data_IF_134458403999
#
_entry.id   IF_134458403999
#
_cell.length_a   1.000
_cell.length_b   1.000
_cell.length_c   1.000
_cell.angle_alpha   90.00
_cell.angle_beta   90.00
_cell.angle_gamma   90.00
#
_symmetry.space_group_name_H-M   'P 1'
#
loop_
_entity.id
_entity.type
_entity.pdbx_description
1 polymer ?
#
# COMPACT_ATOMS: atom_id res chain seq x y z
N UNK A 1 45.76 0.06 -23.89
CA UNK A 1 44.43 0.24 -24.56
C UNK A 1 43.98 -0.71 -25.87
N UNK A 2 43.33 -1.14 -26.52
CA UNK A 2 42.94 -2.11 -27.26
C UNK A 2 42.42 -1.07 -28.58
N UNK A 3 43.29 -1.38 -29.80
CA UNK A 3 42.71 -0.30 -30.88
C UNK A 3 41.39 -0.57 -31.28
N UNK A 4 41.12 -1.77 -30.91
CA UNK A 4 39.54 -1.94 -31.41
C UNK A 4 38.47 -1.02 -30.73
N UNK A 5 38.74 -0.61 -29.46
CA UNK A 5 38.10 0.08 -28.33
C UNK A 5 38.31 1.09 -28.87
N UNK A 6 39.08 2.08 -29.23
CA UNK A 6 39.32 3.60 -29.85
C UNK A 6 38.72 4.15 -31.19
N UNK A 7 38.28 2.65 -32.23
CA UNK A 7 37.51 2.60 -33.72
C UNK A 7 36.23 2.31 -33.22
N UNK A 8 35.72 1.85 -32.00
CA UNK A 8 34.08 1.63 -31.77
C UNK A 8 34.25 3.20 -31.18
N UNK A 9 34.88 3.57 -30.23
CA UNK A 9 34.75 5.09 -29.67
C UNK A 9 34.48 6.44 -30.75
N UNK A 10 35.16 6.23 -31.76
CA UNK A 10 35.23 7.07 -33.14
C UNK A 10 34.30 6.99 -33.57
N UNK A 11 33.68 5.79 -33.79
CA UNK A 11 32.21 5.49 -34.54
C UNK A 11 31.13 6.40 -33.95
N UNK A 12 30.95 5.82 -32.37
CA UNK A 12 29.90 6.45 -31.77
C UNK A 12 29.41 7.57 -31.67
N UNK A 13 30.50 8.64 -31.59
CA UNK A 13 31.23 9.90 -32.08
C UNK A 13 30.44 10.62 -32.90
N UNK A 14 30.87 10.01 -34.41
CA UNK A 14 30.39 10.41 -36.05
C UNK A 14 29.26 9.78 -35.76
N UNK A 15 28.51 8.81 -35.42
CA UNK A 15 27.08 8.39 -35.21
C UNK A 15 25.92 9.24 -34.27
N UNK A 16 26.17 9.91 -33.08
CA UNK A 16 25.88 11.09 -32.82
C UNK A 16 25.74 12.47 -32.67
N UNK A 17 26.77 12.75 -33.55
CA UNK A 17 26.67 13.95 -34.37
C UNK A 17 25.38 14.11 -35.93
N UNK A 18 25.36 12.74 -36.54
CA UNK A 18 24.38 12.31 -37.39
C UNK A 18 22.69 12.60 -36.80
N UNK A 19 22.49 11.91 -35.79
CA UNK A 19 21.13 11.43 -34.93
C UNK A 19 21.34 12.98 -34.40
N UNK A 20 21.93 13.73 -33.36
CA UNK A 20 21.83 15.20 -33.35
C UNK A 20 21.08 15.96 -34.15
N UNK A 21 21.79 15.77 -35.43
CA UNK A 21 21.24 17.03 -36.54
C UNK A 21 19.83 16.46 -37.02
N UNK A 22 20.10 15.23 -36.78
CA UNK A 22 18.32 14.70 -37.60
C UNK A 22 17.33 15.25 -36.26
N UNK A 23 17.51 15.12 -34.94
CA UNK A 23 16.24 15.24 -33.88
C UNK A 23 16.55 16.87 -33.90
N UNK A 24 17.49 17.65 -34.13
CA UNK A 24 17.30 18.91 -34.29
C UNK A 24 16.26 19.62 -35.07
N UNK A 25 16.49 18.81 -36.42
CA UNK A 25 15.46 18.78 -37.52
C UNK A 25 14.07 18.24 -37.26
N UNK A 26 13.75 17.09 -36.63
CA UNK A 26 12.71 16.56 -36.27
C UNK A 26 12.57 16.48 -34.97
N UNK A 27 11.83 17.29 -34.70
CA UNK A 27 11.30 17.53 -33.13
C UNK A 27 10.57 16.57 -32.51
N UNK A 28 9.97 15.42 -33.13
CA UNK A 28 9.12 13.99 -32.23
C UNK A 28 10.59 12.99 -32.29
N UNK A 29 11.97 13.46 -32.27
CA UNK A 29 12.51 12.39 -31.45
C UNK A 29 13.18 12.84 -29.96
N UNK A 30 13.36 12.05 -29.54
CA UNK A 30 13.51 12.62 -28.02
C UNK A 30 14.88 12.04 -27.89
N UNK A 31 15.94 12.71 -27.58
CA UNK A 31 17.02 12.94 -26.98
C UNK A 31 17.52 11.91 -26.39
N UNK A 32 16.97 11.04 -25.76
CA UNK A 32 17.05 10.05 -24.65
C UNK A 32 17.20 8.53 -24.89
N UNK A 33 16.30 8.65 -26.62
CA UNK A 33 16.34 7.56 -27.32
C UNK A 33 17.44 7.54 -28.35
N UNK A 34 18.08 8.33 -28.56
CA UNK A 34 18.91 8.37 -29.32
C UNK A 34 20.11 8.05 -29.46
N UNK A 35 20.88 7.91 -27.94
CA UNK A 35 21.79 7.22 -27.06
C UNK A 35 21.75 6.02 -27.39
N UNK A 36 20.34 5.27 -27.22
CA UNK A 36 20.14 3.79 -26.56
C UNK A 36 20.08 2.95 -28.26
N UNK A 37 19.70 3.88 -29.27
CA UNK A 37 19.80 3.57 -30.42
C UNK A 37 20.76 3.85 -31.50
N UNK A 38 21.59 4.58 -30.67
CA UNK A 38 23.33 4.74 -31.72
C UNK A 38 23.67 3.28 -30.84
N UNK A 39 23.83 3.27 -29.51
CA UNK A 39 24.66 2.01 -28.82
C UNK A 39 23.91 0.89 -29.62
N UNK A 40 22.77 0.68 -29.75
CA UNK A 40 22.34 -0.19 -30.55
C UNK A 40 22.85 -0.74 -32.20
N UNK A 41 22.81 0.28 -32.61
CA UNK A 41 23.00 0.73 -33.99
C UNK A 41 24.77 -0.03 -34.41
N UNK A 42 25.48 0.55 -33.12
CA UNK A 42 27.38 0.42 -33.10
C UNK A 42 27.46 -0.21 -32.84
N UNK A 43 26.62 -1.29 -31.38
CA UNK A 43 27.32 -2.22 -30.59
C UNK A 43 26.81 -3.55 -30.87
N UNK A 44 25.32 -3.44 -31.94
CA UNK A 44 24.19 -4.14 -32.00
C UNK A 44 25.36 -5.07 -33.41
N UNK A 45 25.69 -3.76 -33.98
CA UNK A 45 26.21 -4.51 -35.61
C UNK A 45 27.61 -5.42 -35.08
N UNK A 46 28.17 -4.65 -34.20
CA UNK A 46 29.48 -5.65 -34.08
C UNK A 46 28.93 -7.12 -33.14
N UNK A 47 28.13 -6.55 -32.13
CA UNK A 47 27.90 -8.12 -31.95
C UNK A 47 27.33 -9.52 -32.60
N UNK A 48 26.32 -9.13 -33.59
CA UNK A 48 25.36 -9.46 -34.21
C UNK A 48 26.07 -9.81 -35.70
N UNK A 49 27.02 -9.43 -36.35
CA UNK A 49 27.29 -9.15 -37.35
C UNK A 49 28.92 -10.48 -37.68
N UNK A 50 28.96 -11.30 -36.93
CA UNK A 50 29.96 -12.60 -36.82
C UNK A 50 28.91 -14.08 -36.09
N UNK A 51 27.82 -13.97 -36.30
CA UNK A 51 26.99 -15.41 -37.08
C UNK A 51 26.68 -15.31 -38.60
N UNK A 52 27.85 -15.81 -39.36
CA UNK A 52 27.78 -16.08 -40.66
C UNK A 52 26.44 -17.25 -40.62
N UNK A 53 24.92 -16.49 -40.38
CA UNK A 53 23.88 -17.51 -41.21
C UNK A 53 23.85 -17.91 -42.31
N UNK A 54 24.74 -18.92 -42.51
CA UNK A 54 24.33 -19.39 -43.76
C UNK A 54 22.76 -20.05 -43.84
N UNK A 55 21.88 -19.86 -44.27
CA UNK A 55 20.82 -20.41 -44.59
C UNK A 55 19.88 -19.41 -44.03
N UNK A 56 18.40 -19.07 -44.89
CA UNK A 56 17.32 -18.50 -44.69
C UNK A 56 17.21 -17.03 -43.98
N UNK A 57 16.78 -16.34 -45.42
CA UNK A 57 16.15 -14.99 -45.39
C UNK A 57 15.04 -14.78 -44.39
N UNK A 58 15.38 -14.81 -43.30
CA UNK A 58 14.42 -14.15 -42.07
C UNK A 58 14.25 -12.78 -42.08
N UNK A 59 13.21 -11.97 -42.74
CA UNK A 59 13.26 -10.66 -42.38
C UNK A 59 12.98 -10.11 -41.06
N UNK A 60 13.60 -9.12 -40.68
CA UNK A 60 14.23 -8.47 -38.55
C UNK A 60 12.51 -8.21 -38.51
N UNK A 61 11.42 -8.01 -39.14
CA UNK A 61 10.17 -7.26 -39.24
C UNK A 61 8.98 -8.58 -38.29
N UNK A 62 9.21 -9.86 -38.61
CA UNK A 62 8.39 -10.67 -38.08
C UNK A 62 9.05 -11.25 -36.67
N UNK A 63 10.03 -10.71 -35.97
CA UNK A 63 10.62 -10.99 -34.86
C UNK A 63 9.90 -10.01 -33.32
N UNK A 64 8.85 -8.89 -34.00
CA UNK A 64 8.28 -8.08 -33.13
C UNK A 64 7.03 -8.05 -33.25
N UNK A 65 6.33 -9.14 -33.79
CA UNK A 65 4.61 -9.12 -33.82
C UNK A 65 3.95 -9.93 -32.74
N UNK A 66 4.27 -10.52 -32.38
CA UNK A 66 3.44 -11.64 -31.28
C UNK A 66 3.80 -11.98 -30.16
N UNK A 67 4.61 -11.32 -29.51
CA UNK A 67 4.95 -11.75 -27.94
C UNK A 67 4.43 -10.51 -26.91
N UNK A 68 3.91 -9.39 -28.24
CA UNK A 68 3.96 -7.88 -27.15
C UNK A 68 2.39 -7.88 -26.55
N UNK A 69 1.21 -9.22 -26.84
CA UNK A 69 -0.27 -9.54 -26.39
C UNK A 69 -0.07 -10.13 -24.97
N UNK A 70 0.87 -10.36 -24.53
CA UNK A 70 0.93 -11.39 -23.51
C UNK A 70 1.44 -10.63 -22.20
N UNK A 71 2.11 -9.54 -22.44
CA UNK A 71 2.17 -8.80 -21.53
C UNK A 71 1.55 -7.35 -21.42
N UNK A 72 0.54 -7.13 -21.82
CA UNK A 72 -0.37 -6.05 -21.39
C UNK A 72 -1.69 -6.51 -21.15
N UNK A 73 -2.02 -6.79 -19.42
CA UNK A 73 -3.52 -6.37 -18.97
C UNK A 73 -4.22 -5.58 -19.67
N UNK A 74 -5.03 -6.31 -20.57
CA UNK A 74 -5.85 -4.97 -20.98
C UNK A 74 -6.43 -4.35 -20.02
N UNK A 75 -6.95 -2.80 -20.16
CA UNK A 75 -6.90 -1.67 -19.33
C UNK A 75 -8.41 -2.14 -18.04
N UNK A 76 -9.07 -3.25 -18.96
CA UNK A 76 -10.45 -3.48 -18.30
C UNK A 76 -10.15 -4.54 -16.99
N UNK A 77 -9.39 -5.49 -17.31
CA UNK A 77 -8.72 -6.79 -16.08
C UNK A 77 -8.29 -5.62 -15.06
N UNK A 78 -7.11 -4.45 -15.57
CA UNK A 78 -6.43 -3.81 -13.81
C UNK A 78 -7.71 -3.06 -13.24
N UNK A 79 -8.51 -2.39 -13.89
CA UNK A 79 -9.62 -1.87 -13.06
C UNK A 79 -10.40 -2.51 -12.41
N UNK A 80 -10.77 -3.93 -13.25
CA UNK A 80 -11.49 -4.99 -12.27
C UNK A 80 -11.23 -5.43 -11.13
N UNK A 81 -10.02 -5.81 -10.87
CA UNK A 81 -8.76 -5.71 -9.52
C UNK A 81 -9.15 -5.08 -8.67
N UNK A 82 -9.00 -3.45 -9.13
CA UNK A 82 -9.32 -2.41 -8.25
C UNK A 82 -10.09 -2.11 -7.76
N UNK A 83 -11.89 -2.39 -8.33
CA UNK A 83 -12.56 -2.34 -7.83
C UNK A 83 -13.41 -3.36 -6.83
N UNK A 84 -12.39 -4.74 -6.98
CA UNK A 84 -12.80 -5.51 -6.17
C UNK A 84 -12.26 -5.53 -4.77
N UNK A 85 -10.63 -5.10 -5.22
CA UNK A 85 -10.06 -4.14 -3.26
C UNK A 85 -10.88 -3.31 -3.34
N UNK A 86 -11.45 -2.43 -3.47
CA UNK A 86 -12.46 -1.24 -3.47
C UNK A 86 -13.45 -1.87 -2.44
N UNK A 87 -14.44 -3.12 -3.32
CA UNK A 87 -15.42 -3.52 -2.22
C UNK A 87 -15.08 -3.88 -1.11
N UNK A 88 -13.93 -4.88 -1.45
CA UNK A 88 -13.11 -5.87 -0.10
C UNK A 88 -13.15 -4.76 0.87
N UNK A 89 -12.12 -3.55 0.48
CA UNK A 89 -11.96 -2.35 2.07
C UNK A 89 -13.34 -2.00 2.42
N UNK A 90 -14.16 -1.65 1.17
CA UNK A 90 -15.37 -1.17 2.11
C UNK A 90 -15.83 -1.92 3.06
N UNK A 91 -16.08 -3.10 2.69
CA UNK A 91 -16.59 -4.17 3.36
C UNK A 91 -15.86 -4.53 4.56
N UNK A 92 -14.53 -4.32 4.44
CA UNK A 92 -14.12 -4.63 6.24
C UNK A 92 -13.97 -3.42 6.40
N UNK A 93 -14.33 -2.33 6.56
CA UNK A 93 -14.73 -0.92 7.19
C UNK A 93 -16.11 -0.91 7.31
N UNK A 94 -17.09 -1.31 7.11
CA UNK A 94 -18.39 -1.61 7.64
C UNK A 94 -18.35 -2.33 8.63
N UNK A 95 -17.51 -3.70 8.31
CA UNK A 95 -17.60 -4.30 9.63
C UNK A 95 -16.63 -3.73 10.98
N UNK A 96 -15.78 -3.21 10.80
CA UNK A 96 -15.04 -2.56 11.58
C UNK A 96 -15.69 -1.52 12.23
N UNK A 97 -15.96 -0.68 11.61
CA UNK A 97 -17.21 0.25 12.19
C UNK A 97 -18.55 -0.31 12.83
N UNK A 98 -19.21 -1.56 12.50
CA UNK A 98 -20.56 -1.92 13.40
C UNK A 98 -19.67 -2.69 14.24
N UNK A 99 -18.65 -3.30 14.68
CA UNK A 99 -17.46 -3.38 15.79
C UNK A 99 -17.50 -2.85 16.48
N UNK A 100 -17.03 -0.88 16.46
CA UNK A 100 -16.67 -0.27 17.24
C UNK A 100 -18.14 -0.16 17.87
N UNK A 101 -19.19 0.17 17.13
CA UNK A 101 -20.44 0.33 17.38
C UNK A 101 -21.08 -0.56 18.84
N UNK A 102 -20.56 -1.60 18.28
CA UNK A 102 -21.19 -2.82 19.31
C UNK A 102 -20.14 -2.67 20.36
N UNK A 103 -19.08 -2.31 20.65
CA UNK A 103 -18.01 -2.19 21.79
C UNK A 103 -18.09 -0.73 22.22
N UNK A 104 -18.41 0.11 21.87
CA UNK A 104 -19.55 1.53 22.40
C UNK A 104 -20.68 1.56 23.73
N UNK A 105 -20.88 0.23 22.88
CA UNK A 105 -22.67 0.10 23.78
C UNK A 105 -22.45 -0.41 25.13
N UNK A 106 -21.88 -2.09 24.53
CA UNK A 106 -20.82 -2.14 25.60
C UNK A 106 -19.73 -2.03 26.45
N UNK A 107 -18.91 -0.85 26.46
CA UNK A 107 -17.99 0.14 27.35
C UNK A 107 -20.01 0.85 28.25
N UNK A 108 -20.46 1.46 27.93
CA UNK A 108 -21.67 2.23 28.60
C UNK A 108 -22.62 1.30 29.01
N UNK A 109 -22.44 0.27 29.19
CA UNK A 109 -23.18 -0.50 29.95
C UNK A 109 -22.48 -0.79 31.19
N UNK A 110 -20.99 -1.28 30.76
CA UNK A 110 -20.78 -2.10 31.97
C UNK A 110 -20.23 -1.07 32.90
N UNK A 111 -20.27 0.37 32.42
CA UNK A 111 -20.00 1.78 33.42
C UNK A 111 -20.94 2.27 34.04
N UNK A 112 -22.62 2.31 33.31
CA UNK A 112 -23.66 2.29 33.59
C UNK A 112 -23.62 1.28 34.91
N UNK A 113 -23.04 -0.23 34.96
CA UNK A 113 -23.52 -1.01 36.03
C UNK A 113 -22.75 -0.69 37.15
N UNK A 114 -21.41 -0.37 36.92
CA UNK A 114 -20.32 -0.34 37.94
C UNK A 114 -20.58 0.75 38.77
N UNK A 115 -21.55 2.01 38.04
CA UNK A 115 -21.81 3.24 38.75
C UNK A 115 -23.24 3.30 39.52
N UNK A 116 -23.93 2.19 38.96
CA UNK A 116 -24.92 1.95 39.81
C UNK A 116 -24.32 1.45 41.39
N UNK A 117 -23.60 0.02 41.21
CA UNK A 117 -22.68 -0.77 42.08
C UNK A 117 -22.38 0.07 43.36
N UNK A 118 -21.69 1.53 42.65
CA UNK A 118 -20.82 2.11 43.94
C UNK A 118 -21.91 2.74 44.38
N UNK A 119 -23.39 3.92 43.93
CA UNK A 119 -24.25 4.23 44.35
C UNK A 119 -24.73 3.42 45.47
N UNK A 120 -24.80 2.19 45.21
CA UNK A 120 -25.80 0.88 46.07
C UNK A 120 -24.87 0.81 47.48
N UNK A 121 -23.55 0.43 47.34
CA UNK A 121 -22.78 0.39 48.05
C UNK A 121 -22.29 1.75 49.00
N UNK A 122 -22.54 2.76 48.48
CA UNK A 122 -22.39 4.04 49.17
C UNK A 122 -23.90 4.40 50.10
N UNK A 123 -25.03 3.83 49.81
CA UNK A 123 -26.41 3.50 50.48
C UNK A 123 -26.35 2.51 51.35
N UNK A 124 -25.39 1.43 51.22
CA UNK A 124 -25.49 0.23 52.17
C UNK A 124 -24.68 0.68 53.43
N UNK A 125 -23.59 1.42 52.81
CA UNK A 125 -22.68 2.12 54.14
C UNK A 125 -23.65 2.68 54.92
N UNK A 126 -24.38 3.53 54.27
CA UNK A 126 -24.87 4.60 54.75
C UNK A 126 -26.12 4.41 56.09
N UNK A 127 -26.75 2.91 55.48
CA UNK A 127 -28.02 2.26 56.16
C UNK A 127 -26.78 1.98 57.77
N UNK A 128 -26.22 1.02 56.95
CA UNK A 128 -25.41 0.23 58.31
C UNK A 128 -24.69 1.08 59.60
N UNK A 129 -23.76 2.52 59.14
CA UNK A 129 -23.75 3.44 59.87
C UNK A 129 -25.22 3.70 60.45
N UNK A 130 -26.44 4.07 60.68
CA UNK A 130 -27.58 4.61 60.93
C UNK A 130 -27.72 4.06 61.76
N UNK A 131 -27.93 2.08 60.94
CA UNK A 131 -28.32 1.52 62.27
C UNK A 131 -27.63 0.94 63.54
N UNK A 132 -26.11 1.12 63.53
CA UNK A 132 -25.32 0.94 64.32
C UNK A 132 -25.70 2.50 65.08
N UNK A 133 -25.66 3.59 64.85
CA UNK A 133 -25.86 4.44 65.82
C UNK A 133 -27.42 4.68 66.34
N UNK A 134 -28.52 4.04 65.91
CA UNK A 134 -29.83 3.70 66.44
C UNK A 134 -29.31 2.51 67.58
N UNK A 135 -28.63 1.30 67.42
CA UNK A 135 -28.41 0.61 68.38
C UNK A 135 -27.42 1.42 69.47
N UNK A 136 -26.48 1.85 69.16
CA UNK A 136 -26.16 2.56 70.02
C UNK A 136 -27.32 3.53 71.60
N UNK A 137 -27.45 4.34 70.48
CA UNK A 137 -28.42 4.81 71.01
C UNK A 137 -29.51 4.45 71.80
N UNK A 138 -30.16 3.03 71.50
CA UNK A 138 -30.80 2.24 72.35
C UNK A 138 -30.29 1.54 73.43
N UNK A 139 -28.74 1.07 73.44
CA UNK A 139 -28.35 0.80 74.91
C UNK A 139 -27.45 1.68 75.81
N UNK A 140 -27.79 3.01 75.61
CA UNK A 140 -27.57 3.80 76.28
C UNK A 140 -28.65 4.40 77.00
N UNK A 141 -30.25 4.24 76.27
CA UNK A 141 -31.17 4.58 77.00
C UNK A 141 -31.57 3.17 77.94
N UNK A 142 -31.53 2.15 77.56
CA UNK A 142 -31.18 0.96 78.31
C UNK A 142 -31.17 1.01 79.78
N UNK A 143 -29.26 1.62 79.40
CA UNK A 143 -28.67 1.55 80.57
C UNK A 143 -28.87 2.73 81.68
N UNK A 144 -29.36 3.77 81.22
CA UNK A 144 -30.37 4.59 82.31
C UNK A 144 -31.63 4.79 82.73
N UNK A 145 -32.31 3.61 81.81
CA UNK A 145 -33.48 3.15 83.09
C UNK A 145 -33.14 2.21 83.63
N UNK A 146 -31.79 1.53 84.36
CA UNK A 146 -31.27 0.94 84.95
C UNK A 146 -30.61 1.47 86.13
N UNK A 147 -30.66 2.43 86.30
CA UNK A 147 -30.04 3.28 87.37
C UNK A 147 -31.33 4.31 88.31
#
# INVERSE_FOLDING_TARGET
MTTKAAEIMEKLKDKRAEYETIASSDSSVNLDDIDNRIVTKVLGLKMYGQVRFQGSFVNPTQYFGSSSQQYMPSGNQAQAKVQRLRYQMAKMQASTVEQIAQLKVEVASREAEAQRKYEELQLQLKAEAVAREAEVSKKYDELQLQL
#
